data_IF_958495786015
#
_entry.id   IF_958495786015
#
_cell.length_a   1.000
_cell.length_b   1.000
_cell.length_c   1.000
_cell.angle_alpha   90.00
_cell.angle_beta   90.00
_cell.angle_gamma   90.00
#
_symmetry.space_group_name_H-M   'P 1'
#
loop_
_entity.id
_entity.type
_entity.pdbx_description
1 polymer ?
#
# COMPACT_ATOMS: atom_id res chain seq x y z
N UNK A 1 42.49 77.24 -35.75
CA UNK A 1 40.77 76.67 -36.26
C UNK A 1 41.33 74.93 -36.14
N UNK A 2 40.78 74.55 -35.24
CA UNK A 2 40.97 72.80 -35.50
C UNK A 2 39.83 72.21 -34.50
N UNK A 3 38.69 72.06 -34.94
CA UNK A 3 37.03 71.99 -35.22
C UNK A 3 37.42 70.17 -35.02
N UNK A 4 37.22 69.76 -33.35
CA UNK A 4 35.58 69.11 -33.22
C UNK A 4 35.22 67.65 -34.24
N UNK A 5 35.15 66.63 -33.30
CA UNK A 5 34.21 65.76 -33.30
C UNK A 5 34.58 64.53 -32.52
N UNK A 6 34.00 64.90 -31.18
CA UNK A 6 33.94 63.47 -30.51
C UNK A 6 32.43 62.93 -30.81
N UNK A 7 32.67 61.73 -31.34
CA UNK A 7 31.40 60.80 -31.49
C UNK A 7 31.21 59.80 -30.36
N UNK A 8 30.15 60.64 -29.63
CA UNK A 8 29.62 60.01 -28.64
C UNK A 8 28.73 58.71 -29.01
N UNK A 9 29.05 57.46 -28.61
CA UNK A 9 28.66 56.17 -28.70
C UNK A 9 26.94 56.09 -28.36
N UNK A 10 26.32 56.52 -29.17
CA UNK A 10 24.90 56.06 -28.05
C UNK A 10 24.22 54.86 -28.12
N UNK A 11 24.82 53.93 -27.01
CA UNK A 11 23.83 52.76 -27.16
C UNK A 11 22.78 52.70 -25.96
N UNK A 12 22.28 52.29 -27.58
CA UNK A 12 20.15 51.95 -27.37
C UNK A 12 20.44 50.98 -26.28
N UNK A 13 20.09 51.25 -25.38
CA UNK A 13 19.81 49.48 -24.64
C UNK A 13 18.77 49.13 -25.09
N UNK A 14 18.59 47.96 -25.64
CA UNK A 14 17.62 47.19 -26.59
C UNK A 14 16.36 46.45 -25.24
N UNK A 15 15.25 47.20 -25.16
CA UNK A 15 14.55 47.02 -23.93
C UNK A 15 14.21 45.32 -24.27
N UNK A 16 14.45 44.58 -23.11
CA UNK A 16 14.49 42.78 -23.27
C UNK A 16 13.20 42.88 -23.86
N UNK A 17 13.03 42.20 -24.99
CA UNK A 17 11.53 41.92 -25.62
C UNK A 17 10.90 40.79 -24.34
N UNK A 18 9.66 41.26 -24.01
CA UNK A 18 9.10 39.98 -22.89
C UNK A 18 8.75 39.46 -22.85
N UNK A 19 9.10 37.64 -22.71
CA UNK A 19 9.23 36.63 -23.41
C UNK A 19 7.73 36.07 -23.94
N UNK A 20 7.65 36.07 -25.32
CA UNK A 20 6.38 35.64 -25.66
C UNK A 20 5.57 34.43 -25.52
N UNK A 21 4.45 34.95 -24.58
CA UNK A 21 3.90 33.82 -23.74
C UNK A 21 2.65 32.87 -24.48
N UNK A 22 3.24 31.67 -24.90
CA UNK A 22 2.75 30.47 -25.74
C UNK A 22 1.63 29.54 -24.66
N UNK A 23 0.55 29.48 -25.03
CA UNK A 23 -0.56 28.64 -24.77
C UNK A 23 -0.12 27.60 -24.34
N UNK A 24 -0.10 26.44 -23.40
CA UNK A 24 -0.16 25.21 -23.58
C UNK A 24 -0.78 23.70 -23.65
N UNK A 25 -0.77 23.29 -24.83
CA UNK A 25 -1.63 22.52 -25.19
C UNK A 25 -2.14 21.28 -24.52
N UNK A 26 -2.09 21.30 -23.19
CA UNK A 26 -2.63 20.07 -21.66
C UNK A 26 -3.16 21.03 -20.82
N UNK A 27 -2.86 21.99 -20.39
CA UNK A 27 -3.40 23.09 -19.71
C UNK A 27 -4.48 24.27 -19.99
N UNK A 28 -3.93 24.43 -21.22
CA UNK A 28 -4.68 25.45 -22.12
C UNK A 28 -4.49 27.36 -21.80
N UNK A 29 -3.46 27.14 -20.37
CA UNK A 29 -2.53 27.99 -19.38
C UNK A 29 -1.35 28.77 -20.48
N UNK A 30 -1.19 29.68 -20.69
CA UNK A 30 -0.62 30.76 -21.03
C UNK A 30 1.13 30.80 -20.09
N UNK A 31 2.30 30.23 -20.72
CA UNK A 31 3.22 29.87 -19.84
C UNK A 31 4.48 30.39 -20.56
N UNK A 32 5.34 31.02 -19.33
CA UNK A 32 6.77 31.64 -20.40
C UNK A 32 7.59 30.75 -21.26
N UNK A 33 7.57 29.19 -20.61
CA UNK A 33 8.37 28.42 -20.59
C UNK A 33 7.22 26.81 -21.46
N UNK A 34 7.41 26.81 -22.49
CA UNK A 34 6.37 26.06 -23.21
C UNK A 34 7.58 25.34 -23.99
N UNK A 35 7.93 24.01 -24.44
CA UNK A 35 8.51 22.51 -25.15
C UNK A 35 7.58 22.21 -26.05
N UNK A 36 8.09 22.07 -27.55
CA UNK A 36 7.42 21.27 -28.38
C UNK A 36 7.75 19.69 -28.17
N UNK A 37 6.62 18.97 -28.05
CA UNK A 37 6.90 17.82 -27.90
C UNK A 37 5.48 17.05 -29.20
N UNK A 38 6.64 16.34 -30.35
CA UNK A 38 5.69 16.82 -31.63
C UNK A 38 5.40 17.75 -32.37
N UNK A 39 3.99 17.88 -32.60
CA UNK A 39 3.28 19.05 -32.69
C UNK A 39 2.82 19.91 -31.91
N UNK A 40 2.76 19.46 -30.24
CA UNK A 40 1.98 19.84 -29.39
C UNK A 40 3.15 20.98 -28.68
N UNK A 41 2.37 21.90 -28.08
CA UNK A 41 3.40 23.31 -27.04
C UNK A 41 3.13 22.72 -25.76
N UNK A 42 4.04 21.94 -25.02
CA UNK A 42 3.80 21.87 -24.07
C UNK A 42 4.89 22.40 -22.48
N UNK A 43 3.92 22.85 -21.35
CA UNK A 43 4.85 23.46 -20.43
C UNK A 43 5.54 22.43 -19.92
N UNK A 44 6.58 22.85 -19.06
CA UNK A 44 7.49 22.15 -18.14
C UNK A 44 6.76 21.34 -16.97
N UNK A 45 5.59 22.04 -16.27
CA UNK A 45 5.22 20.82 -15.26
C UNK A 45 3.98 19.88 -15.61
N UNK A 46 3.65 20.38 -17.41
CA UNK A 46 2.77 19.30 -17.89
C UNK A 46 3.22 17.89 -18.08
N UNK A 47 4.91 18.47 -19.02
CA UNK A 47 5.50 17.65 -19.40
C UNK A 47 5.93 16.51 -18.32
N UNK A 48 6.73 16.74 -16.90
CA UNK A 48 6.99 16.19 -15.78
C UNK A 48 5.49 15.69 -15.18
N UNK A 49 4.78 15.64 -15.11
CA UNK A 49 3.47 15.35 -14.66
C UNK A 49 2.64 14.09 -15.64
N UNK A 50 2.94 14.36 -17.13
CA UNK A 50 3.29 13.55 -18.34
C UNK A 50 4.02 12.15 -18.13
N UNK A 51 5.26 12.56 -18.28
CA UNK A 51 6.19 11.50 -18.05
C UNK A 51 5.83 10.70 -16.86
N UNK A 52 5.57 11.02 -15.47
CA UNK A 52 5.10 10.82 -14.25
C UNK A 52 4.46 9.40 -14.48
N UNK A 53 2.73 10.06 -15.25
CA UNK A 53 1.98 9.30 -15.13
C UNK A 53 2.01 8.04 -16.20
N UNK A 54 3.05 8.44 -17.46
CA UNK A 54 3.76 7.27 -18.04
C UNK A 54 4.40 6.07 -17.27
N UNK A 55 5.42 6.94 -16.42
CA UNK A 55 5.79 5.91 -15.49
C UNK A 55 5.51 5.34 -14.13
N UNK A 56 4.36 5.99 -13.94
CA UNK A 56 3.78 5.34 -12.34
C UNK A 56 2.60 4.25 -13.17
N UNK A 57 1.88 4.59 -14.49
CA UNK A 57 0.45 3.77 -14.77
C UNK A 57 0.28 3.50 -16.02
N UNK A 58 1.73 3.60 -16.70
CA UNK A 58 1.82 3.13 -18.21
C UNK A 58 1.07 4.18 -19.29
N UNK A 59 0.46 5.07 -19.35
CA UNK A 59 0.52 6.43 -19.93
C UNK A 59 -0.73 6.80 -20.42
N UNK A 60 -1.66 5.68 -19.90
CA UNK A 60 -3.24 5.92 -20.30
C UNK A 60 -4.23 5.77 -19.14
N UNK A 61 -4.61 7.07 -18.49
CA UNK A 61 -5.39 7.71 -17.52
C UNK A 61 -6.70 7.86 -19.11
N UNK A 62 -7.39 6.63 -19.51
CA UNK A 62 -8.82 7.17 -20.07
C UNK A 62 -9.02 7.96 -19.45
N UNK A 63 -9.44 9.73 -20.29
CA UNK A 63 -9.60 10.93 -19.79
C UNK A 63 -9.80 11.62 -21.33
N UNK A 64 -11.60 12.56 -21.07
CA UNK A 64 -11.91 13.19 -22.25
C UNK A 64 -11.07 14.66 -22.36
N UNK A 65 -11.08 14.83 -23.17
CA UNK A 65 -10.07 16.40 -23.63
C UNK A 65 -10.12 17.13 -22.60
N UNK A 66 -11.60 17.41 -22.23
CA UNK A 66 -12.15 18.41 -21.35
C UNK A 66 -11.70 17.88 -19.80
N UNK A 67 -11.74 16.75 -19.67
CA UNK A 67 -11.24 16.15 -18.35
C UNK A 67 -9.60 16.38 -18.04
N UNK A 68 -9.09 15.83 -19.29
CA UNK A 68 -7.44 16.61 -19.01
C UNK A 68 -6.96 17.83 -19.02
N UNK A 69 -7.68 18.82 -19.57
CA UNK A 69 -7.33 20.55 -19.39
C UNK A 69 -7.49 20.41 -17.87
N UNK A 70 -8.70 20.42 -17.32
CA UNK A 70 -9.19 20.53 -15.51
C UNK A 70 -7.96 19.77 -14.86
N UNK A 71 -7.74 18.45 -15.18
CA UNK A 71 -7.01 17.98 -14.42
C UNK A 71 -5.51 18.74 -14.53
N UNK A 72 -4.99 19.16 -15.43
CA UNK A 72 -3.36 19.60 -15.90
C UNK A 72 -3.42 21.21 -15.19
N UNK A 73 -4.83 21.75 -15.33
CA UNK A 73 -5.03 22.82 -14.80
C UNK A 73 -4.79 23.19 -13.03
N UNK A 74 -5.53 21.76 -12.45
CA UNK A 74 -5.66 22.07 -10.99
C UNK A 74 -4.40 21.69 -10.56
N UNK A 75 -3.36 20.61 -11.28
CA UNK A 75 -2.14 20.42 -11.06
C UNK A 75 -1.61 21.91 -10.95
N UNK A 76 -1.38 22.26 -11.76
CA UNK A 76 -0.61 23.49 -12.11
C UNK A 76 -0.78 24.38 -10.92
N UNK A 77 -2.11 24.75 -10.62
CA UNK A 77 -2.10 25.33 -9.08
C UNK A 77 -1.51 25.09 -7.83
N UNK A 78 -1.59 23.52 -7.65
CA UNK A 78 -0.98 23.19 -6.44
C UNK A 78 0.63 23.75 -6.68
N UNK A 79 1.06 24.31 -7.71
CA UNK A 79 2.69 24.45 -7.60
C UNK A 79 3.33 24.47 -9.19
N UNK A 80 4.48 25.12 -9.02
CA UNK A 80 5.15 25.26 -10.48
C UNK A 80 6.18 24.27 -10.46
N UNK A 81 6.26 23.71 -9.69
CA UNK A 81 7.75 23.02 -8.87
C UNK A 81 7.43 21.09 -9.51
N UNK A 82 8.47 20.08 -9.10
CA UNK A 82 8.48 18.92 -9.36
C UNK A 82 7.77 18.42 -8.43
N UNK A 83 6.79 18.18 -8.47
CA UNK A 83 5.22 17.43 -7.19
C UNK A 83 6.09 16.20 -7.42
N UNK A 84 5.34 15.59 -6.17
CA UNK A 84 5.34 14.42 -5.54
C UNK A 84 4.53 13.96 -6.24
N UNK A 85 4.75 11.98 -5.86
CA UNK A 85 3.79 11.18 -6.77
C UNK A 85 2.28 11.00 -5.90
N UNK A 86 2.67 11.44 -4.93
CA UNK A 86 1.54 11.14 -3.79
C UNK A 86 0.29 12.33 -4.33
N UNK A 87 1.08 13.37 -4.05
CA UNK A 87 -0.06 14.49 -4.85
C UNK A 87 -0.38 14.32 -6.10
N UNK A 88 0.41 14.11 -7.08
CA UNK A 88 -0.18 13.51 -8.50
C UNK A 88 -0.99 12.96 -8.47
N UNK A 89 -1.01 11.29 -7.30
CA UNK A 89 -2.05 10.17 -7.27
C UNK A 89 -2.78 10.43 -6.80
N UNK A 90 -2.84 11.71 -5.45
CA UNK A 90 -4.25 11.57 -4.60
C UNK A 90 -5.27 12.79 -6.35
N UNK A 91 -4.67 13.76 -7.06
CA UNK A 91 -5.25 14.33 -8.01
C UNK A 91 -5.74 13.25 -8.80
N UNK A 92 -4.92 12.37 -9.21
CA UNK A 92 -5.46 11.72 -10.01
C UNK A 92 -6.96 10.68 -9.76
N UNK A 93 -6.86 10.31 -8.50
CA UNK A 93 -7.64 9.60 -7.62
C UNK A 93 -9.11 10.34 -7.68
N UNK A 94 -9.00 11.76 -7.19
CA UNK A 94 -9.68 12.75 -6.66
C UNK A 94 -10.48 12.86 -8.68
N UNK A 95 -10.12 12.62 -9.64
CA UNK A 95 -10.22 12.99 -11.27
C UNK A 95 -11.09 12.04 -11.58
N UNK A 96 -10.78 10.46 -11.43
CA UNK A 96 -11.55 9.56 -11.78
C UNK A 96 -12.91 9.09 -10.63
N UNK A 97 -12.59 9.79 -9.43
CA UNK A 97 -13.73 9.88 -8.64
C UNK A 97 -15.01 10.69 -9.16
N UNK A 98 -14.62 11.54 -9.52
CA UNK A 98 -15.43 12.61 -9.96
C UNK A 98 -16.36 12.21 -11.52
N UNK A 99 -15.55 11.60 -12.08
CA UNK A 99 -15.93 11.23 -13.55
C UNK A 99 -16.59 9.81 -13.48
N UNK A 100 -16.08 9.25 -12.30
CA UNK A 100 -17.17 7.74 -11.91
C UNK A 100 -18.57 8.14 -11.54
N UNK A 101 -18.92 9.60 -10.78
CA UNK A 101 -19.97 9.85 -9.84
C UNK A 101 -20.64 10.37 -11.38
N UNK A 102 -20.16 11.42 -12.04
CA UNK A 102 -20.90 11.97 -13.33
C UNK A 102 -21.51 11.08 -14.24
N UNK A 103 -20.17 9.83 -14.61
CA UNK A 103 -21.10 8.95 -15.38
C UNK A 103 -21.99 7.99 -14.34
N UNK A 104 -22.32 7.83 -13.51
CA UNK A 104 -22.85 7.11 -12.60
C UNK A 104 -24.47 8.59 -12.70
N UNK A 105 -24.24 9.39 -12.40
CA UNK A 105 -25.20 10.35 -12.91
C UNK A 105 -25.98 10.11 -13.97
N UNK A 106 -25.06 10.03 -15.20
CA UNK A 106 -25.82 9.64 -16.26
C UNK A 106 -26.23 8.29 -16.51
N UNK A 107 -26.15 7.42 -15.80
CA UNK A 107 -26.81 5.92 -15.43
C UNK A 107 -27.98 5.91 -14.43
N UNK A 108 -28.29 7.32 -14.04
CA UNK A 108 -29.28 7.30 -13.02
C UNK A 108 -30.89 7.30 -13.84
N UNK A 109 -31.12 5.75 -14.25
CA UNK A 109 -32.66 6.22 -13.35
C UNK A 109 -32.48 4.66 -13.49
N UNK A 110 -33.47 4.43 -12.23
CA UNK A 110 -33.33 2.80 -11.89
C UNK A 110 -34.39 2.59 -12.43
N UNK A 111 -34.99 1.12 -12.07
CA UNK A 111 -35.77 -0.16 -12.33
C UNK A 111 -37.37 0.93 -12.63
N UNK A 112 -38.43 0.49 -13.59
CA UNK A 112 -39.52 0.66 -13.26
C UNK A 112 -40.27 -0.10 -12.28
N UNK A 113 -40.35 0.17 -11.45
CA UNK A 113 -41.06 -0.91 -10.34
C UNK A 113 -42.44 -0.46 -9.87
N UNK A 114 -43.92 -1.54 -9.53
CA UNK A 114 -44.79 -0.58 -9.02
C UNK A 114 -44.59 -0.04 -7.80
N UNK A 115 -45.47 1.17 -7.60
CA UNK A 115 -45.89 1.75 -6.00
C UNK A 115 -45.40 0.95 -4.66
N UNK A 116 -45.81 -0.62 -4.10
CA UNK A 116 -45.73 -0.76 -3.23
C UNK A 116 -44.68 -1.27 -3.03
N UNK A 117 -43.58 -1.72 -4.00
CA UNK A 117 -42.26 -1.69 -4.07
C UNK A 117 -41.15 -0.69 -3.36
N UNK A 118 -41.58 0.74 -3.84
CA UNK A 118 -40.78 1.89 -3.42
C UNK A 118 -41.18 2.26 -2.10
N UNK A 119 -42.49 1.60 -1.56
CA UNK A 119 -43.26 1.83 -0.37
C UNK A 119 -42.13 1.42 0.62
N UNK A 120 -42.52 0.02 0.14
CA UNK A 120 -41.68 -1.09 0.85
C UNK A 120 -39.97 -0.56 1.14
N UNK A 121 -39.32 -0.55 -0.05
CA UNK A 121 -37.96 0.10 0.36
C UNK A 121 -37.90 1.76 1.34
N UNK A 122 -38.94 2.38 1.72
CA UNK A 122 -38.86 3.30 2.48
C UNK A 122 -39.42 5.04 2.33
N UNK A 123 -40.00 4.63 0.87
CA UNK A 123 -40.48 5.92 0.21
C UNK A 123 -41.71 6.48 0.39
N UNK A 124 -41.77 7.69 0.13
CA UNK A 124 -43.19 7.93 0.83
C UNK A 124 -44.42 7.99 -0.78
N UNK A 125 -45.62 7.59 -0.79
CA UNK A 125 -46.38 7.66 -1.60
C UNK A 125 -46.60 8.91 -2.92
N UNK A 126 -46.10 10.17 -1.72
CA UNK A 126 -45.87 11.71 -2.45
C UNK A 126 -44.91 11.81 -2.94
N UNK A 127 -43.73 11.52 -2.35
CA UNK A 127 -42.45 11.71 -2.88
C UNK A 127 -42.02 10.69 -4.41
N UNK A 128 -42.89 9.96 -4.60
CA UNK A 128 -42.93 8.51 -5.60
C UNK A 128 -43.98 9.15 -7.21
N UNK A 129 -44.81 9.71 -6.42
CA UNK A 129 -45.76 10.46 -7.08
C UNK A 129 -45.34 11.55 -8.15
N UNK A 130 -45.01 12.69 -7.01
CA UNK A 130 -44.02 13.68 -7.60
C UNK A 130 -42.89 13.24 -8.94
N UNK A 131 -42.82 12.16 -9.54
CA UNK A 131 -41.41 11.86 -10.37
C UNK A 131 -42.73 11.45 -11.80
N UNK A 132 -42.80 12.44 -12.51
CA UNK A 132 -42.57 12.31 -14.33
C UNK A 132 -42.40 11.37 -14.93
N UNK A 133 -41.77 10.31 -14.62
CA UNK A 133 -41.08 9.11 -15.19
C UNK A 133 -41.75 7.81 -15.03
N UNK A 134 -42.91 7.66 -15.50
CA UNK A 134 -43.99 6.74 -15.34
C UNK A 134 -43.89 6.05 -16.50
N UNK A 135 -44.66 4.80 -16.43
CA UNK A 135 -45.08 3.66 -17.41
C UNK A 135 -46.19 2.87 -17.12
N UNK A 136 -47.10 2.77 -18.32
CA UNK A 136 -48.52 1.73 -17.50
C UNK A 136 -47.52 0.12 -18.41
N UNK A 137 -47.71 -0.60 -17.42
CA UNK A 137 -47.34 -2.07 -17.93
C UNK A 137 -48.83 -3.23 -17.72
N UNK A 138 -48.98 -3.64 -19.00
CA UNK A 138 -50.34 -4.63 -18.80
C UNK A 138 -50.78 -5.85 -18.11
N UNK A 139 -49.11 -6.02 -17.16
CA UNK A 139 -49.44 -6.83 -15.87
C UNK A 139 -49.26 -6.24 -14.75
N UNK A 140 -48.49 -5.09 -14.57
CA UNK A 140 -48.16 -4.70 -13.05
C UNK A 140 -48.99 -3.25 -12.94
N UNK A 141 -49.97 -2.75 -13.65
CA UNK A 141 -50.28 -1.67 -14.16
C UNK A 141 -49.26 -0.56 -14.26
N UNK A 142 -49.52 0.80 -13.66
CA UNK A 142 -48.90 1.57 -13.27
C UNK A 142 -47.29 1.42 -12.52
N UNK A 143 -46.47 2.07 -13.41
CA UNK A 143 -44.87 1.70 -12.42
C UNK A 143 -44.00 3.04 -12.34
N UNK A 144 -43.57 3.69 -11.70
CA UNK A 144 -42.93 4.20 -11.27
C UNK A 144 -41.19 4.02 -11.55
N UNK A 145 -40.26 5.48 -11.73
CA UNK A 145 -39.27 4.66 -12.07
C UNK A 145 -38.34 6.27 -10.91
N UNK A 146 -37.94 5.63 -9.67
CA UNK A 146 -37.43 6.16 -8.80
C UNK A 146 -35.68 6.12 -8.49
N UNK A 147 -35.65 7.46 -9.35
CA UNK A 147 -33.82 7.74 -9.24
C UNK A 147 -33.11 7.51 -8.15
N UNK A 148 -32.45 6.18 -8.16
CA UNK A 148 -31.39 5.53 -6.59
C UNK A 148 -30.52 5.53 -7.29
N UNK A 149 -29.53 6.64 -6.70
CA UNK A 149 -27.97 6.94 -6.50
C UNK A 149 -27.23 5.66 -5.72
N UNK A 150 -27.37 3.95 -5.94
CA UNK A 150 -26.57 3.50 -5.51
C UNK A 150 -25.51 3.11 -5.86
N UNK A 151 -24.59 4.28 -5.80
CA UNK A 151 -23.27 3.79 -5.16
C UNK A 151 -22.74 4.73 -3.79
N UNK A 152 -22.65 3.94 -3.19
CA UNK A 152 -21.68 4.80 -1.75
C UNK A 152 -20.12 5.67 -2.18
N UNK A 153 -20.15 6.98 -2.25
CA UNK A 153 -18.81 7.55 -2.75
C UNK A 153 -17.74 6.78 -2.01
N UNK A 154 -17.56 5.86 -0.88
CA UNK A 154 -16.88 4.99 -0.53
C UNK A 154 -16.35 3.71 -1.65
N UNK A 155 -17.32 3.24 -1.81
CA UNK A 155 -17.24 2.18 -2.78
C UNK A 155 -16.38 2.64 -4.13
N UNK A 156 -16.74 3.91 -4.74
CA UNK A 156 -16.09 4.19 -5.94
C UNK A 156 -14.85 4.70 -5.58
N UNK A 157 -14.51 5.22 -4.33
CA UNK A 157 -12.86 5.31 -3.97
C UNK A 157 -12.33 4.27 -3.61
N UNK A 158 -12.82 3.17 -3.19
CA UNK A 158 -12.17 1.89 -2.82
C UNK A 158 -11.76 1.51 -4.21
N UNK A 159 -13.05 1.40 -4.90
CA UNK A 159 -12.44 0.64 -6.64
C UNK A 159 -11.82 0.97 -7.13
N UNK A 160 -11.33 2.49 -7.14
CA UNK A 160 -10.45 3.40 -7.98
C UNK A 160 -9.03 3.40 -7.00
N UNK A 161 -9.24 3.24 -6.05
CA UNK A 161 -7.75 3.14 -5.24
C UNK A 161 -7.19 2.12 -5.12
N UNK A 162 -7.92 0.18 -5.75
CA UNK A 162 -7.26 -0.77 -5.88
C UNK A 162 -7.24 -0.70 -7.49
N UNK A 163 -7.65 0.14 -8.39
CA UNK A 163 -7.64 -0.27 -9.98
C UNK A 163 -6.32 0.85 -10.02
N UNK A 164 -5.80 2.01 -9.18
CA UNK A 164 -4.28 2.43 -9.59
C UNK A 164 -3.04 1.60 -8.76
N UNK A 165 -3.52 1.32 -7.62
CA UNK A 165 -2.60 0.09 -6.87
C UNK A 165 -2.42 -1.06 -8.17
N UNK A 166 -3.18 -1.62 -8.91
CA UNK A 166 -3.42 -2.60 -9.60
C UNK A 166 -2.36 -2.24 -10.34
N UNK A 167 -2.49 -0.63 -11.16
CA UNK A 167 -1.99 -0.45 -12.12
C UNK A 167 -0.27 -0.13 -12.28
N UNK A 168 -0.06 0.53 -11.25
CA UNK A 168 1.34 1.15 -10.30
C UNK A 168 1.75 -0.68 -9.97
N UNK A 169 1.21 -1.34 -9.76
CA UNK A 169 2.05 -2.87 -9.55
C UNK A 169 2.10 -3.11 -10.92
N UNK A 170 1.22 -3.45 -12.18
CA UNK A 170 1.51 -4.11 -13.59
C UNK A 170 2.46 -3.32 -14.19
N UNK A 171 2.66 -1.88 -14.04
CA UNK A 171 3.74 -1.27 -14.66
C UNK A 171 5.29 -1.56 -13.86
N UNK A 172 5.30 -1.49 -12.42
CA UNK A 172 6.05 -2.03 -11.86
C UNK A 172 7.01 -3.18 -12.05
N UNK A 173 5.99 -4.87 -12.51
CA UNK A 173 6.30 -5.89 -12.48
C UNK A 173 6.85 -6.07 -14.26
N UNK A 174 5.84 -5.19 -15.09
CA UNK A 174 6.27 -5.65 -16.09
C UNK A 174 7.86 -4.62 -16.96
N UNK A 175 7.98 -3.82 -15.53
CA UNK A 175 9.62 -3.43 -15.84
C UNK A 175 10.59 -3.99 -15.08
N UNK A 176 9.94 -4.96 -14.07
CA UNK A 176 11.34 -6.04 -13.73
C UNK A 176 11.29 -7.42 -14.80
N UNK A 177 10.29 -7.83 -15.09
CA UNK A 177 9.94 -8.49 -15.96
C UNK A 177 10.99 -8.02 -17.00
N UNK A 178 10.64 -6.67 -18.09
CA UNK A 178 11.48 -6.72 -18.99
C UNK A 178 12.92 -6.32 -18.78
N UNK A 179 13.70 -6.04 -17.37
CA UNK A 179 14.86 -5.97 -17.18
C UNK A 179 15.46 -7.44 -16.37
N UNK A 180 14.94 -8.28 -16.52
CA UNK A 180 15.00 -9.62 -16.47
C UNK A 180 15.13 -10.47 -17.67
N UNK A 181 14.11 -10.27 -18.59
CA UNK A 181 14.13 -10.74 -19.78
C UNK A 181 15.30 -10.28 -20.69
N UNK A 182 15.65 -9.17 -20.29
CA UNK A 182 17.19 -8.44 -21.00
C UNK A 182 18.39 -8.72 -20.45
N UNK A 183 18.40 -9.32 -19.50
CA UNK A 183 19.46 -10.36 -18.33
C UNK A 183 19.45 -11.81 -18.99
N UNK A 184 18.46 -12.85 -18.62
CA UNK A 184 18.33 -13.56 -19.20
C UNK A 184 18.25 -14.14 -21.20
N UNK A 185 17.98 -13.02 -21.84
CA UNK A 185 18.43 -12.96 -23.79
C UNK A 185 19.91 -12.76 -23.57
N UNK A 186 20.76 -12.50 -23.19
CA UNK A 186 21.77 -12.77 -23.57
C UNK A 186 22.62 -14.37 -22.62
N UNK A 187 22.52 -14.59 -21.96
CA UNK A 187 22.61 -15.85 -21.23
C UNK A 187 22.11 -17.29 -21.27
N UNK A 188 21.18 -17.25 -22.08
CA UNK A 188 21.01 -18.94 -22.29
C UNK A 188 20.16 -19.46 -23.93
N UNK A 189 21.54 -19.97 -24.48
CA UNK A 189 21.07 -20.94 -25.59
C UNK A 189 21.92 -22.39 -24.40
N UNK A 190 20.66 -23.63 -25.00
CA UNK A 190 21.22 -24.64 -24.33
C UNK A 190 22.26 -25.06 -25.46
N UNK A 191 23.47 -25.41 -24.63
CA UNK A 191 24.61 -26.48 -25.40
C UNK A 191 24.70 -26.91 -26.45
N UNK A 192 24.69 -26.16 -27.66
CA UNK A 192 25.09 -26.26 -29.11
C UNK A 192 26.78 -25.63 -29.14
N UNK A 193 27.45 -27.01 -29.58
CA UNK A 193 29.32 -26.34 -29.79
C UNK A 193 28.78 -25.88 -30.95
N UNK A 194 29.48 -24.63 -31.60
CA UNK A 194 30.01 -24.32 -32.89
C UNK A 194 30.84 -23.23 -32.24
N UNK A 195 32.03 -23.32 -32.92
CA UNK A 195 33.33 -22.88 -32.52
C UNK A 195 33.70 -21.75 -33.22
N UNK A 196 33.89 -20.27 -32.28
CA UNK A 196 33.86 -18.77 -32.44
C UNK A 196 35.38 -18.44 -33.12
N UNK A 197 34.83 -18.67 -34.59
CA UNK A 197 35.24 -18.09 -35.49
C UNK A 197 36.48 -16.87 -34.99
N UNK A 198 37.39 -16.79 -35.28
CA UNK A 198 38.88 -16.22 -34.30
C UNK A 198 38.52 -14.51 -35.47
N UNK A 199 38.79 -13.76 -34.70
CA UNK A 199 39.43 -12.47 -35.02
C UNK A 199 40.36 -12.03 -34.37
N UNK A 200 41.80 -12.06 -34.40
CA UNK A 200 42.49 -11.98 -33.40
C UNK A 200 43.03 -10.80 -32.41
N UNK A 201 43.14 -11.13 -31.57
CA UNK A 201 44.59 -10.68 -30.86
C UNK A 201 44.94 -11.52 -29.49
N UNK A 202 46.00 -12.14 -29.94
CA UNK A 202 46.71 -12.79 -28.88
C UNK A 202 47.34 -11.82 -27.73
N UNK A 203 46.09 -11.42 -26.62
CA UNK A 203 46.89 -11.11 -25.66
C UNK A 203 46.05 -11.67 -24.35
N UNK A 204 46.53 -12.25 -23.24
CA UNK A 204 46.34 -12.89 -21.89
C UNK A 204 45.21 -13.85 -21.91
N UNK A 205 45.80 -14.87 -21.84
CA UNK A 205 44.54 -15.98 -21.76
C UNK A 205 44.51 -16.30 -19.95
N UNK A 206 45.09 -15.50 -19.32
CA UNK A 206 44.63 -15.61 -17.76
C UNK A 206 43.54 -14.69 -17.39
N UNK A 207 43.35 -13.61 -17.84
CA UNK A 207 42.66 -12.99 -17.49
C UNK A 207 40.73 -13.40 -17.37
N UNK A 208 40.74 -14.58 -18.45
CA UNK A 208 39.53 -14.97 -18.53
C UNK A 208 38.88 -16.00 -17.25
N UNK A 209 39.36 -16.41 -16.57
CA UNK A 209 38.96 -17.32 -15.12
C UNK A 209 38.62 -16.38 -14.03
N UNK A 210 39.36 -15.61 -13.89
CA UNK A 210 39.32 -14.44 -12.68
C UNK A 210 37.94 -14.02 -12.89
N UNK A 211 37.46 -13.37 -14.35
CA UNK A 211 36.46 -12.52 -14.41
C UNK A 211 35.02 -13.51 -14.69
N UNK A 212 35.33 -14.52 -14.40
CA UNK A 212 34.05 -15.85 -14.11
C UNK A 212 33.92 -15.76 -12.84
N UNK A 213 34.79 -16.22 -12.06
CA UNK A 213 34.73 -16.79 -10.51
C UNK A 213 34.29 -15.49 -10.12
N UNK A 214 34.74 -13.91 -10.18
CA UNK A 214 34.45 -12.83 -9.69
C UNK A 214 32.68 -12.76 -10.08
N UNK A 215 32.14 -12.85 -11.07
CA UNK A 215 30.71 -12.98 -11.50
C UNK A 215 29.88 -13.93 -10.72
N UNK A 216 30.23 -15.26 -10.21
CA UNK A 216 29.45 -16.18 -9.60
C UNK A 216 29.40 -15.87 -8.09
N UNK A 217 30.61 -15.04 -7.58
CA UNK A 217 30.96 -14.25 -6.38
C UNK A 217 29.53 -13.67 -6.04
N UNK A 218 29.39 -12.44 -6.94
CA UNK A 218 28.97 -11.48 -6.85
C UNK A 218 27.35 -11.65 -7.27
N UNK A 219 27.11 -12.94 -7.93
CA UNK A 219 26.08 -13.36 -7.79
C UNK A 219 25.70 -14.11 -6.73
N UNK A 220 25.95 -15.11 -6.18
CA UNK A 220 25.53 -15.24 -4.66
C UNK A 220 25.26 -14.53 -3.80
N UNK A 221 26.73 -13.29 -3.90
CA UNK A 221 26.38 -12.20 -2.67
C UNK A 221 25.01 -11.14 -3.19
N UNK A 222 24.10 -11.48 -4.21
CA UNK A 222 23.19 -10.65 -4.08
C UNK A 222 21.84 -11.55 -4.94
N UNK A 223 22.15 -12.76 -4.32
CA UNK A 223 21.12 -13.97 -3.64
C UNK A 223 20.98 -13.89 -2.20
N UNK A 224 22.23 -13.27 -1.61
CA UNK A 224 22.33 -13.69 0.38
C UNK A 224 21.30 -12.22 0.24
N UNK A 225 21.76 -11.06 0.06
CA UNK A 225 21.24 -9.56 0.35
C UNK A 225 20.03 -9.83 -0.28
N UNK A 226 19.32 -10.40 -1.07
CA UNK A 226 17.90 -10.64 -1.24
C UNK A 226 17.21 -11.67 -0.32
N UNK A 227 17.66 -12.94 0.12
CA UNK A 227 17.29 -13.58 1.17
C UNK A 227 17.39 -12.92 2.53
N UNK A 228 18.05 -12.13 2.96
CA UNK A 228 18.54 -11.26 3.84
C UNK A 228 17.15 -10.62 3.83
N UNK A 229 16.81 -9.66 3.03
CA UNK A 229 16.01 -8.76 3.01
C UNK A 229 14.44 -8.89 3.28
N UNK A 230 14.19 -10.55 2.84
CA UNK A 230 12.98 -10.78 2.76
C UNK A 230 12.93 -11.38 4.18
N UNK A 231 13.87 -12.02 4.84
CA UNK A 231 13.79 -12.11 6.07
C UNK A 231 13.92 -11.34 7.08
N UNK A 232 14.49 -10.26 6.91
CA UNK A 232 14.54 -9.02 7.93
C UNK A 232 13.23 -8.55 8.12
N UNK A 233 12.63 -8.47 6.82
CA UNK A 233 11.12 -7.80 6.30
C UNK A 233 10.41 -8.22 6.79
N UNK A 234 9.94 -9.79 6.95
CA UNK A 234 9.46 -10.71 7.24
C UNK A 234 9.47 -10.81 9.36
N UNK A 235 10.65 -10.76 9.73
CA UNK A 235 10.96 -10.57 11.16
C UNK A 235 10.87 -9.13 11.99
N UNK A 236 10.77 -8.11 10.78
CA UNK A 236 10.30 -6.79 11.04
C UNK A 236 8.68 -6.64 11.52
N UNK A 237 8.45 -7.27 10.81
CA UNK A 237 6.34 -7.62 10.54
C UNK A 237 5.71 -8.25 11.84
N UNK A 238 7.10 -9.55 11.69
CA UNK A 238 6.43 -10.23 13.04
C UNK A 238 6.78 -10.03 14.83
N UNK A 239 7.44 -9.26 14.54
CA UNK A 239 8.09 -9.02 16.22
C UNK A 239 7.21 -8.40 17.12
N UNK A 240 6.56 -7.08 16.85
CA UNK A 240 5.29 -6.50 17.25
C UNK A 240 4.38 -7.55 17.63
N UNK A 241 3.24 -8.25 16.85
CA UNK A 241 2.68 -9.15 16.81
C UNK A 241 2.86 -10.17 18.07
N UNK A 242 4.20 -10.89 18.22
CA UNK A 242 4.82 -12.04 18.85
C UNK A 242 4.94 -11.35 20.35
N UNK A 243 5.47 -10.54 20.80
CA UNK A 243 5.37 -9.94 21.21
C UNK A 243 4.17 -9.43 22.11
N UNK A 244 2.89 -8.80 21.76
CA UNK A 244 1.58 -8.99 22.06
C UNK A 244 1.33 -10.25 22.71
N UNK A 245 1.25 -11.02 21.68
CA UNK A 245 1.09 -12.83 21.72
C UNK A 245 1.69 -13.16 22.96
N UNK A 246 2.94 -12.65 23.19
CA UNK A 246 3.34 -13.53 24.19
C UNK A 246 2.83 -12.71 26.10
N UNK A 247 2.58 -11.19 25.83
CA UNK A 247 2.48 -10.89 26.66
C UNK A 247 0.91 -10.74 27.06
N UNK A 248 -0.11 -11.32 26.03
CA UNK A 248 -1.40 -11.99 26.23
C UNK A 248 -1.47 -13.64 27.07
N UNK A 249 -0.39 -14.67 26.22
CA UNK A 249 -0.33 -15.57 27.19
C UNK A 249 0.63 -15.71 28.39
N UNK A 250 1.29 -15.04 28.80
CA UNK A 250 2.20 -14.50 29.98
C UNK A 250 0.51 -14.10 31.24
N UNK A 251 0.06 -13.14 30.76
CA UNK A 251 -1.08 -12.62 31.17
C UNK A 251 -2.30 -13.44 31.86
N UNK A 252 -2.10 -14.64 30.55
CA UNK A 252 -3.75 -15.52 30.65
C UNK A 252 -3.09 -16.49 31.63
N UNK A 253 -1.58 -16.53 32.17
CA UNK A 253 -0.93 -17.69 32.77
C UNK A 253 -1.30 -17.43 34.46
N UNK A 254 -0.82 -15.75 34.21
CA UNK A 254 -1.00 -15.11 35.50
C UNK A 254 -2.50 -15.30 36.05
N UNK A 255 -3.50 -15.56 35.40
CA UNK A 255 -4.59 -15.25 35.51
C UNK A 255 -5.19 -16.50 36.45
N UNK A 256 -4.38 -17.83 35.88
CA UNK A 256 -4.78 -19.45 35.30
C UNK A 256 -4.20 -19.70 37.00
N UNK A 257 -2.93 -18.85 36.99
CA UNK A 257 -2.07 -19.61 38.52
C UNK A 257 -2.94 -20.37 39.46
N UNK A 258 -4.18 -19.82 40.19
CA UNK A 258 -4.72 -20.79 41.19
C UNK A 258 -5.52 -21.79 41.15
N UNK A 259 -5.54 -21.52 39.55
CA UNK A 259 -6.46 -22.74 39.14
C UNK A 259 -5.96 -24.06 38.28
N UNK A 260 -4.42 -23.76 37.64
CA UNK A 260 -3.48 -24.32 37.30
C UNK A 260 -3.58 -26.09 37.16
N UNK A 261 -3.66 -26.66 38.32
CA UNK A 261 -3.29 -27.89 37.86
C UNK A 261 -5.25 -28.61 38.34
N UNK A 262 -6.40 -27.99 38.50
CA UNK A 262 -7.77 -28.09 38.23
C UNK A 262 -7.95 -27.99 36.66
N UNK A 263 -7.16 -27.32 36.09
CA UNK A 263 -7.41 -27.69 34.44
C UNK A 263 -7.08 -28.80 33.83
N UNK A 264 -7.65 -28.85 32.43
CA UNK A 264 -7.81 -30.31 31.50
C UNK A 264 -6.59 -30.33 31.27
N UNK A 265 -5.31 -31.32 31.29
CA UNK A 265 -3.96 -31.61 31.15
C UNK A 265 -3.33 -31.14 29.12
N UNK A 266 -4.98 -31.52 28.63
CA UNK A 266 -4.49 -30.74 27.32
C UNK A 266 -4.17 -29.63 27.02
N UNK A 267 -5.34 -28.91 27.26
CA UNK A 267 -5.09 -27.10 27.95
C UNK A 267 -4.01 -26.51 28.07
N UNK A 268 -3.39 -27.47 29.03
CA UNK A 268 -2.15 -27.23 30.16
C UNK A 268 -1.08 -27.34 28.91
N UNK A 269 -0.83 -28.33 28.23
CA UNK A 269 -0.11 -28.92 27.64
C UNK A 269 -0.13 -28.03 26.15
N UNK A 270 -1.12 -27.85 25.22
CA UNK A 270 -1.33 -26.85 24.26
C UNK A 270 -0.76 -25.05 24.58
N UNK A 271 -1.25 -24.86 25.64
CA UNK A 271 -0.48 -23.57 25.78
C UNK A 271 0.43 -22.92 26.82
N UNK A 272 1.27 -24.53 27.02
CA UNK A 272 2.87 -24.35 27.58
C UNK A 272 3.43 -23.84 26.31
N UNK A 273 2.94 -25.30 25.15
CA UNK A 273 3.92 -25.22 23.71
C UNK A 273 2.99 -23.82 22.95
N UNK A 274 2.37 -23.04 23.15
CA UNK A 274 2.23 -21.83 22.55
C UNK A 274 2.74 -20.88 22.96
N UNK A 275 3.15 -21.04 24.22
CA UNK A 275 3.63 -19.87 25.21
C UNK A 275 5.17 -20.22 24.54
N UNK A 276 6.15 -21.25 24.75
CA UNK A 276 7.23 -21.72 24.30
C UNK A 276 7.40 -21.47 22.70
N UNK A 277 6.58 -22.08 22.27
CA UNK A 277 6.96 -21.50 20.20
C UNK A 277 6.56 -19.68 20.29
N UNK A 278 6.25 -19.13 20.93
CA UNK A 278 5.91 -17.91 20.74
C UNK A 278 6.94 -17.01 21.27
N UNK A 279 7.84 -17.30 22.73
CA UNK A 279 9.28 -16.94 23.03
C UNK A 279 10.33 -17.27 22.02
N UNK A 280 10.19 -18.50 21.36
CA UNK A 280 11.24 -18.85 20.52
C UNK A 280 11.48 -18.14 19.02
N UNK A 281 10.11 -17.84 18.57
CA UNK A 281 9.73 -17.35 17.36
C UNK A 281 10.27 -15.91 17.33
N UNK A 282 9.68 -15.53 19.06
CA UNK A 282 9.74 -13.53 19.16
C UNK A 282 11.53 -13.31 19.04
N UNK A 283 12.43 -14.64 19.61
CA UNK A 283 13.67 -14.83 20.10
C UNK A 283 14.48 -14.90 18.61
N UNK A 284 13.85 -15.62 18.02
CA UNK A 284 14.43 -15.82 16.35
C UNK A 284 14.40 -14.47 15.71
N UNK A 285 13.08 -13.80 15.80
CA UNK A 285 12.72 -12.47 15.00
C UNK A 285 13.94 -11.45 15.55
N UNK A 286 13.82 -11.25 16.52
CA UNK A 286 14.75 -10.17 17.04
C UNK A 286 16.39 -10.40 17.21
N UNK A 287 16.49 -11.92 17.27
CA UNK A 287 18.09 -11.61 16.53
C UNK A 287 18.06 -11.64 14.95
N UNK A 288 17.33 -12.14 14.52
CA UNK A 288 17.88 -11.78 12.59
C UNK A 288 17.49 -10.34 12.54
N UNK A 289 16.85 -9.41 13.34
CA UNK A 289 16.94 -7.68 13.12
C UNK A 289 17.94 -7.23 13.78
N UNK A 290 18.62 -8.14 15.11
CA UNK A 290 20.11 -7.29 15.16
C UNK A 290 21.19 -7.91 14.40
N UNK A 291 21.06 -9.13 13.92
CA UNK A 291 22.09 -9.66 12.89
C UNK A 291 22.36 -8.28 11.68
N UNK A 292 21.09 -7.98 11.30
CA UNK A 292 20.99 -7.04 10.24
C UNK A 292 21.47 -5.96 10.27
N UNK A 293 21.28 -5.23 11.40
CA UNK A 293 21.69 -4.00 12.35
C UNK A 293 23.29 -4.08 12.07
N UNK A 294 23.73 -5.41 12.57
CA UNK A 294 24.99 -5.62 13.07
C UNK A 294 25.73 -5.38 11.26
N UNK A 295 25.27 -6.03 11.12
CA UNK A 295 25.61 -6.38 9.46
C UNK A 295 25.99 -5.19 8.65
N UNK A 296 24.39 -4.21 8.89
CA UNK A 296 24.83 -2.54 8.14
C UNK A 296 25.63 -1.72 8.89
N UNK A 297 25.37 -2.04 9.84
CA UNK A 297 26.87 -1.20 10.48
C UNK A 297 28.49 -1.32 10.55
N UNK A 298 28.43 -2.79 10.11
CA UNK A 298 29.51 -3.58 9.53
C UNK A 298 30.31 -3.08 8.25
N UNK A 299 29.44 -3.04 7.29
CA UNK A 299 29.27 -2.79 6.16
C UNK A 299 29.56 -1.46 5.78
N UNK A 300 28.94 -0.08 6.64
CA UNK A 300 29.43 1.17 6.69
C UNK A 300 30.52 1.29 7.27
N UNK A 301 31.44 0.79 8.35
CA UNK A 301 32.69 0.60 8.88
C UNK A 301 33.95 0.34 7.47
N UNK A 302 33.55 -1.02 7.06
CA UNK A 302 34.40 -1.67 5.75
C UNK A 302 33.50 -2.15 4.75
N UNK A 303 33.55 -1.75 3.77
CA UNK A 303 33.17 -1.98 2.37
C UNK A 303 33.23 -3.23 2.02
N UNK A 304 34.62 -4.18 2.19
CA UNK A 304 34.88 -5.21 1.78
C UNK A 304 34.68 -6.12 2.93
N UNK A 305 33.39 -6.16 4.01
CA UNK A 305 33.16 -7.18 4.55
C UNK A 305 32.77 -7.98 4.07
N UNK A 306 32.57 -9.46 4.00
CA UNK A 306 32.23 -10.52 3.44
C UNK A 306 30.09 -10.11 3.66
N UNK A 307 29.66 -10.57 3.03
CA UNK A 307 27.75 -10.42 3.43
C UNK A 307 27.90 -11.75 4.53
N UNK A 308 27.22 -11.35 5.24
CA UNK A 308 26.76 -12.72 6.03
C UNK A 308 25.32 -12.95 5.76
N UNK A 309 24.95 -14.26 6.07
CA UNK A 309 23.76 -14.61 5.44
C UNK A 309 22.88 -14.37 6.63
N UNK A 310 21.81 -14.22 6.69
CA UNK A 310 20.95 -14.06 8.12
C UNK A 310 20.22 -15.61 8.50
N UNK A 311 20.40 -15.56 9.81
CA UNK A 311 19.54 -16.36 10.11
C UNK A 311 18.09 -16.75 9.97
N UNK A 312 17.96 -18.50 9.12
CA UNK A 312 16.62 -18.89 8.67
C UNK A 312 15.40 -18.42 9.73
N UNK A 313 14.10 -17.92 9.61
CA UNK A 313 13.08 -18.01 10.60
C UNK A 313 12.27 -19.37 10.62
N UNK A 314 12.01 -19.61 11.77
CA UNK A 314 11.27 -20.97 12.36
C UNK A 314 10.24 -20.97 11.60
N UNK A 315 9.37 -19.93 10.73
CA UNK A 315 8.45 -20.01 10.11
C UNK A 315 8.41 -19.42 9.15
N UNK A 316 6.90 -19.17 8.15
CA UNK A 316 6.73 -18.49 7.11
C UNK A 316 5.69 -17.75 7.43
N UNK A 317 5.23 -16.42 6.09
CA UNK A 317 4.03 -15.41 6.58
C UNK A 317 2.89 -16.52 7.33
N UNK A 318 2.26 -17.47 6.44
CA UNK A 318 1.44 -18.19 6.56
C UNK A 318 1.13 -19.10 8.07
N UNK A 319 2.19 -19.65 8.42
CA UNK A 319 2.22 -20.63 9.19
C UNK A 319 2.23 -19.84 10.50
N UNK A 320 3.03 -18.65 10.27
CA UNK A 320 2.43 -17.42 11.33
C UNK A 320 1.57 -16.68 11.73
N UNK A 321 0.69 -16.96 10.54
CA UNK A 321 -0.94 -16.35 11.07
C UNK A 321 -1.64 -17.00 11.68
N UNK A 322 -1.57 -18.58 11.18
CA UNK A 322 -2.67 -19.91 11.52
C UNK A 322 -2.37 -19.96 13.34
N UNK A 323 -1.34 -19.89 12.96
CA UNK A 323 -0.47 -20.10 14.68
C UNK A 323 -0.91 -19.06 15.44
N UNK A 324 -0.65 -17.57 15.09
CA UNK A 324 -1.32 -16.64 15.63
C UNK A 324 -2.93 -17.04 16.42
N UNK A 325 -3.46 -17.12 15.21
CA UNK A 325 -5.33 -17.09 15.65
C UNK A 325 -5.36 -18.95 16.42
N UNK A 326 -4.11 -19.78 16.03
CA UNK A 326 -4.68 -20.56 17.38
C UNK A 326 -3.78 -20.40 18.98
N UNK A 327 -3.06 -19.65 18.49
CA UNK A 327 -2.57 -19.71 19.97
C UNK A 327 -3.72 -18.21 20.97
N UNK A 328 -4.49 -17.76 19.82
CA UNK A 328 -5.69 -16.64 20.66
C UNK A 328 -6.44 -17.28 20.59
N UNK A 329 -6.84 -18.46 20.17
CA UNK A 329 -8.22 -19.29 20.71
C UNK A 329 -7.70 -19.87 22.03
N UNK A 330 -6.56 -20.20 21.68
CA UNK A 330 -5.99 -21.21 23.26
C UNK A 330 -6.73 -20.21 24.56
N UNK A 331 -5.78 -19.02 24.46
CA UNK A 331 -6.01 -17.86 25.48
C UNK A 331 -7.30 -17.22 25.88
N UNK A 332 -7.91 -17.42 24.70
CA UNK A 332 -9.59 -17.41 24.74
C UNK A 332 -9.86 -18.73 25.66
N UNK A 333 -9.91 -19.97 25.24
CA UNK A 333 -10.36 -21.07 26.00
C UNK A 333 -9.68 -20.98 27.77
N UNK A 334 -8.41 -20.65 27.61
CA UNK A 334 -8.17 -20.93 29.23
C UNK A 334 -8.86 -19.52 29.82
N UNK A 335 -8.91 -18.26 28.92
CA UNK A 335 -9.65 -17.49 30.36
C UNK A 335 -11.38 -17.64 30.51
N UNK A 336 -12.00 -18.54 29.85
CA UNK A 336 -13.28 -18.95 29.71
C UNK A 336 -13.46 -20.23 30.63
N UNK A 337 -12.30 -20.96 30.72
CA UNK A 337 -12.09 -22.22 31.83
C UNK A 337 -11.89 -21.88 33.04
N UNK A 338 -11.20 -20.91 33.09
CA UNK A 338 -10.69 -20.38 34.63
C UNK A 338 -11.71 -19.27 35.15
N UNK A 339 -12.53 -18.79 33.98
CA UNK A 339 -14.08 -17.57 35.09
C UNK A 339 -14.85 -18.83 35.42
N UNK A 340 -14.94 -20.27 34.73
CA UNK A 340 -16.24 -21.23 35.03
C UNK A 340 -16.06 -21.81 36.18
N UNK A 341 -14.67 -22.06 36.16
CA UNK A 341 -13.72 -22.26 37.68
C UNK A 341 -14.33 -21.89 38.92
N UNK A 342 -13.77 -20.54 38.53
CA UNK A 342 -13.98 -18.86 39.49
C UNK A 342 -15.48 -19.21 40.20
N UNK A 343 -16.28 -19.31 39.55
CA UNK A 343 -17.89 -18.82 39.52
C UNK A 343 -18.30 -20.50 40.11
N UNK A 344 -17.78 -21.66 40.13
CA UNK A 344 -17.80 -22.65 40.39
C UNK A 344 -17.65 -22.64 41.59
N UNK A 345 -16.44 -22.70 42.37
CA UNK A 345 -15.47 -22.27 43.50
C UNK A 345 -16.48 -21.05 44.45
N UNK A 346 -16.95 -20.03 43.65
CA UNK A 346 -17.73 -18.69 44.42
C UNK A 346 -19.22 -19.85 45.14
N UNK A 347 -20.03 -20.29 44.05
CA UNK A 347 -20.99 -20.95 44.58
C UNK A 347 -20.77 -21.97 45.12
N UNK A 348 -19.68 -22.98 45.55
CA UNK A 348 -19.55 -23.96 46.45
C UNK A 348 -19.32 -23.61 47.32
N UNK A 349 -18.70 -22.32 47.73
CA UNK A 349 -18.57 -21.64 48.54
C UNK A 349 -19.61 -20.83 49.56
N UNK A 350 -20.79 -20.49 48.75
CA UNK A 350 -21.82 -20.44 49.22
C UNK A 350 -22.54 -21.19 49.80
N UNK A 351 -23.19 -22.66 48.59
CA UNK A 351 -23.90 -23.78 49.36
C UNK A 351 -23.04 -24.07 50.56
N UNK A 352 -21.70 -24.02 51.28
CA UNK A 352 -21.24 -24.73 52.31
C UNK A 352 -21.55 -23.29 53.57
N UNK A 353 -21.95 -22.76 52.89
CA UNK A 353 -22.29 -21.43 54.40
C UNK A 353 -21.18 -20.55 54.64
N UNK A 354 -20.18 -20.38 54.02
CA UNK A 354 -19.05 -20.27 54.24
C UNK A 354 -18.93 -18.60 53.38
N UNK A 355 -19.99 -18.27 52.93
CA UNK A 355 -19.97 -16.85 52.56
C UNK A 355 -19.60 -15.85 53.79
N UNK A 356 -18.53 -15.45 53.42
CA UNK A 356 -17.84 -13.85 54.29
C UNK A 356 -18.82 -12.92 53.22
N UNK A 357 -19.41 -11.79 54.26
CA UNK A 357 -20.33 -11.23 53.73
C UNK A 357 -19.96 -10.16 52.89
N UNK A 358 -20.78 -9.91 52.18
CA UNK A 358 -20.74 -9.30 50.36
C UNK A 358 -19.23 -7.98 50.56
N UNK A 359 -18.61 -8.21 49.95
CA UNK A 359 -17.90 -7.00 49.28
C UNK A 359 -19.00 -5.74 49.08
N UNK A 360 -18.90 -4.71 50.13
CA UNK A 360 -19.94 -3.21 49.63
C UNK A 360 -19.59 -2.94 48.07
N UNK A 361 -20.38 -3.05 47.65
CA UNK A 361 -20.32 -2.30 46.10
C UNK A 361 -19.65 -0.92 46.12
N UNK A 362 -18.35 -1.14 45.40
CA UNK A 362 -17.43 0.08 45.18
C UNK A 362 -18.16 0.80 44.35
N UNK A 363 -18.33 2.25 45.00
CA UNK A 363 -19.09 3.06 44.25
C UNK A 363 -18.10 3.78 43.63
N UNK A 364 -18.20 3.48 41.63
CA UNK A 364 -17.20 4.19 41.04
C UNK A 364 -17.79 5.76 40.78
N UNK A 365 -17.06 6.62 41.66
CA UNK A 365 -17.55 7.55 41.50
C UNK A 365 -16.25 8.35 40.42
N UNK A 366 -17.18 8.06 39.25
CA UNK A 366 -16.80 8.77 37.98
C UNK A 366 -17.26 10.17 37.87
N UNK A 367 -16.06 10.89 38.57
CA UNK A 367 -16.18 12.78 38.49
C UNK A 367 -15.77 13.15 37.53
N UNK A 368 -17.37 13.60 36.69
CA UNK A 368 -16.81 13.92 35.11
C UNK A 368 -16.29 15.22 35.60
N UNK A 369 -15.05 15.66 35.28
CA UNK A 369 -14.28 17.01 34.85
C UNK A 369 -14.80 18.03 34.24
N UNK A 370 -15.91 19.02 33.93
CA UNK A 370 -15.58 20.21 33.26
C UNK A 370 -14.52 20.80 33.55
N UNK A 371 -14.28 21.00 32.36
CA UNK A 371 -13.15 22.27 32.39
C UNK A 371 -13.08 22.70 30.63
#
# INVERSE_FOLDING_TARGET
MADSTLREASAAAEAPALPERQKCALCLLLCEKVSKRGAQLVCSSCVNVSSMLQHKLGGKVATTLEDKVTFYQKIKSKGSGRLEWKTVRALVKEHMILRRIKQSEVSVGGKYLPMNVHLAAGWTESQVRAKEDFMEDAQLGTVWRVPVMEKTVRQIDEEIDEELTTKEQEVTQSRQGKKRKLQEGEQQEPDLDLPSAAAGSKASESNKAEKKEAQEEAKAERLVLKSNKTTAALAAKVVGPLSTLVSSLNSAKGFATKFWDDLAPDLRTSFAEALATALAWKTAATSALQFQENYENAARKDPAAPVQSLPALPFTAETFSDYEKASKATVKELRSTVRAKKDEAVAAAEAAGKAKAKPKPRVNGKAKAAA
#
